data_IF_699212294648
#
_entry.id   IF_699212294648
#
_cell.length_a   1.000
_cell.length_b   1.000
_cell.length_c   1.000
_cell.angle_alpha   90.00
_cell.angle_beta   90.00
_cell.angle_gamma   90.00
#
_symmetry.space_group_name_H-M   'P 1'
#
loop_
_entity.id
_entity.type
_entity.pdbx_description
1 polymer ?
#
# COMPACT_ATOMS: atom_id res chain seq x y z
N UNK A 1 58.10 7.38 27.45
CA UNK A 1 58.36 8.09 26.58
C UNK A 1 57.43 9.11 26.08
N UNK A 2 57.43 10.66 26.09
CA UNK A 2 56.92 11.57 25.97
C UNK A 2 55.12 11.72 25.51
N UNK A 3 54.54 12.29 26.97
CA UNK A 3 54.28 13.77 26.74
C UNK A 3 53.52 14.50 25.25
N UNK A 4 52.60 14.74 25.46
CA UNK A 4 52.04 16.43 25.33
C UNK A 4 50.77 16.20 24.91
N UNK A 5 50.17 17.27 26.11
CA UNK A 5 48.77 18.35 25.69
C UNK A 5 49.03 19.46 24.92
N UNK A 6 48.41 19.63 24.12
CA UNK A 6 48.08 21.82 23.70
C UNK A 6 46.24 21.76 23.26
N UNK A 7 45.74 22.33 24.47
CA UNK A 7 44.62 23.32 24.72
C UNK A 7 45.15 24.01 23.39
N UNK A 8 44.20 24.69 22.31
CA UNK A 8 43.72 25.82 21.88
C UNK A 8 42.30 26.41 21.72
N UNK A 9 42.18 26.98 22.86
CA UNK A 9 41.04 28.12 23.23
C UNK A 9 41.76 29.43 21.70
N UNK A 10 40.39 29.44 21.37
CA UNK A 10 40.31 30.90 20.29
C UNK A 10 38.70 31.29 20.26
N UNK A 11 38.68 32.39 21.54
CA UNK A 11 37.22 33.03 21.26
C UNK A 11 38.36 34.38 20.34
N UNK A 12 37.36 34.98 18.93
CA UNK A 12 37.42 36.08 18.64
C UNK A 12 35.96 36.78 18.42
N UNK A 13 35.74 38.07 19.17
CA UNK A 13 34.42 38.57 18.99
C UNK A 13 34.91 39.43 18.19
N UNK A 14 33.80 39.65 16.97
CA UNK A 14 33.64 40.31 15.34
C UNK A 14 32.01 41.02 15.74
N UNK A 15 32.38 42.19 16.68
CA UNK A 15 31.13 43.29 16.35
C UNK A 15 31.12 43.77 14.97
N UNK A 16 30.52 43.79 14.18
CA UNK A 16 30.26 45.14 13.05
C UNK A 16 28.55 45.16 13.02
N UNK A 17 28.16 46.23 13.58
CA UNK A 17 27.74 47.26 12.82
C UNK A 17 26.89 46.84 11.78
N UNK A 18 25.38 47.21 10.76
CA UNK A 18 24.76 48.14 10.38
C UNK A 18 23.31 47.45 10.47
N UNK A 19 22.73 49.05 11.19
CA UNK A 19 21.60 49.34 10.79
C UNK A 19 21.17 49.51 9.59
N UNK A 20 21.39 48.54 8.61
CA UNK A 20 20.14 48.80 7.30
C UNK A 20 18.98 48.28 7.05
N UNK A 21 18.00 48.85 7.83
CA UNK A 21 16.69 48.66 8.22
C UNK A 21 16.17 48.32 5.91
N UNK A 22 16.63 47.60 5.63
CA UNK A 22 16.20 46.93 4.33
C UNK A 22 14.15 46.83 4.33
N UNK A 23 13.60 47.75 3.85
CA UNK A 23 11.97 47.43 3.23
C UNK A 23 12.47 46.47 3.06
N UNK A 24 12.08 45.29 3.14
CA UNK A 24 11.11 43.73 2.56
C UNK A 24 10.22 44.36 1.75
N UNK A 25 9.77 44.29 0.56
CA UNK A 25 8.43 44.80 -0.41
C UNK A 25 7.41 43.57 0.26
N UNK A 26 6.45 44.11 1.05
CA UNK A 26 5.51 43.27 1.52
C UNK A 26 4.80 42.49 0.45
N UNK A 27 5.14 41.41 -0.05
CA UNK A 27 4.79 40.30 -0.79
C UNK A 27 3.71 39.92 -0.11
N UNK A 28 2.44 40.42 -0.65
CA UNK A 28 1.42 40.25 -0.14
C UNK A 28 0.92 38.68 -1.13
N UNK A 29 1.72 37.95 -0.49
CA UNK A 29 1.77 36.20 -0.75
C UNK A 29 -0.12 36.08 -0.44
N UNK A 30 -1.05 36.61 -1.25
CA UNK A 30 -2.15 36.17 -1.24
C UNK A 30 -2.48 34.63 -0.93
N UNK A 31 -2.60 33.94 0.09
CA UNK A 31 -2.36 32.45 0.27
C UNK A 31 -3.68 32.09 -1.21
N UNK A 32 -3.02 31.05 -1.77
CA UNK A 32 -4.60 30.77 -2.35
C UNK A 32 -5.70 30.34 -2.00
N UNK A 33 -6.42 30.91 -2.05
CA UNK A 33 -8.11 30.76 -1.51
C UNK A 33 -8.32 29.51 -2.33
N UNK A 34 -8.80 28.89 -0.63
CA UNK A 34 -9.42 27.47 -0.78
C UNK A 34 -10.23 27.14 -2.10
N UNK A 35 -10.41 26.12 -2.72
CA UNK A 35 -11.60 26.38 -3.87
C UNK A 35 -12.77 26.10 -3.15
N UNK A 36 -13.98 26.39 -3.49
CA UNK A 36 -15.26 27.04 -2.94
C UNK A 36 -15.51 25.31 -2.53
N UNK A 37 -15.79 25.09 -1.13
CA UNK A 37 -16.08 23.82 -0.66
C UNK A 37 -17.68 23.59 -0.65
N UNK A 38 -18.44 23.17 -1.23
CA UNK A 38 -20.30 23.39 -1.66
C UNK A 38 -20.50 22.46 -0.16
N UNK A 39 -22.00 22.98 -0.01
CA UNK A 39 -22.29 22.28 1.11
C UNK A 39 -23.06 20.76 1.28
N UNK A 40 -22.69 20.05 -0.15
CA UNK A 40 -22.38 18.78 -0.65
C UNK A 40 -21.30 17.81 -0.16
N UNK A 41 -21.30 17.62 1.54
CA UNK A 41 -20.65 17.10 1.86
C UNK A 41 -20.28 15.76 1.04
N UNK A 42 -19.13 16.10 0.37
CA UNK A 42 -18.55 14.13 -0.41
C UNK A 42 -18.85 12.85 0.27
N UNK A 43 -18.76 12.98 1.88
CA UNK A 43 -18.86 11.57 2.34
C UNK A 43 -20.50 10.90 1.74
N UNK A 44 -21.30 11.76 1.66
CA UNK A 44 -22.64 10.93 1.17
C UNK A 44 -22.88 10.50 0.10
N UNK A 45 -22.46 9.42 0.16
CA UNK A 45 -22.71 8.41 -0.83
C UNK A 45 -21.44 7.02 -1.59
N UNK A 46 -19.96 8.04 -1.02
CA UNK A 46 -19.37 6.56 -1.38
C UNK A 46 -18.98 5.67 -0.35
N UNK A 47 -18.98 4.62 -1.63
CA UNK A 47 -18.90 3.24 -1.18
C UNK A 47 -17.54 2.95 -1.26
N UNK A 48 -16.96 3.11 0.21
CA UNK A 48 -15.58 2.39 0.09
C UNK A 48 -15.47 1.06 0.28
N UNK A 49 -14.34 0.65 -0.28
CA UNK A 49 -14.43 -1.73 0.13
C UNK A 49 -14.32 -1.11 1.75
N UNK A 50 -14.91 -1.93 2.54
CA UNK A 50 -14.36 -2.04 4.29
C UNK A 50 -12.89 -2.88 4.24
N UNK A 51 -11.92 -2.35 4.67
CA UNK A 51 -10.53 -2.97 5.37
C UNK A 51 -10.86 -4.23 6.48
N UNK A 52 -10.92 -5.24 5.60
CA UNK A 52 -11.25 -6.41 6.54
C UNK A 52 -9.45 -7.14 7.28
N UNK A 53 -8.73 -6.54 6.44
CA UNK A 53 -7.10 -7.36 6.72
C UNK A 53 -6.18 -7.23 5.14
N UNK A 54 -4.90 -8.08 5.07
CA UNK A 54 -3.73 -8.19 4.24
C UNK A 54 -4.56 -7.94 2.76
N UNK A 55 -5.62 -9.37 2.84
CA UNK A 55 -6.10 -9.35 1.56
C UNK A 55 -6.77 -8.47 1.05
N UNK A 56 -7.43 -7.62 0.89
CA UNK A 56 -7.92 -6.37 0.46
C UNK A 56 -7.51 -5.19 1.26
N UNK A 57 -5.82 -5.01 1.89
CA UNK A 57 -5.40 -4.42 2.09
C UNK A 57 -5.36 -2.90 1.23
N UNK A 58 -4.56 -3.38 -0.35
CA UNK A 58 -4.00 -2.62 -1.14
C UNK A 58 -5.07 -2.14 -2.48
N UNK A 59 -6.56 -2.80 -2.00
CA UNK A 59 -7.62 -2.70 -2.56
C UNK A 59 -8.08 -1.25 -2.10
N UNK A 60 -8.15 -1.23 -1.19
CA UNK A 60 -8.71 -0.25 -0.29
C UNK A 60 -7.86 0.45 -0.09
N UNK A 61 -6.46 0.78 0.22
CA UNK A 61 -5.46 1.77 0.03
C UNK A 61 -5.42 2.84 -0.97
N UNK A 62 -5.40 2.21 -2.46
CA UNK A 62 -5.64 3.05 -3.59
C UNK A 62 -7.00 3.29 -3.80
N UNK A 63 -8.05 2.86 -3.21
CA UNK A 63 -9.35 3.16 -3.24
C UNK A 63 -9.52 4.63 -2.34
N UNK A 64 -8.85 4.86 -1.10
CA UNK A 64 -9.20 5.87 -0.52
C UNK A 64 -8.27 7.16 -1.18
N UNK A 65 -6.51 6.53 -1.08
CA UNK A 65 -6.03 7.51 -2.18
C UNK A 65 -6.75 7.95 -3.62
N UNK A 66 -7.10 7.74 -3.86
CA UNK A 66 -7.84 7.95 -5.55
C UNK A 66 -9.05 8.87 -5.11
N UNK A 67 -10.12 8.08 -4.15
CA UNK A 67 -11.20 9.51 -3.26
C UNK A 67 -10.45 10.44 -2.76
N UNK A 68 -9.12 10.76 -2.25
CA UNK A 68 -8.88 11.57 -1.69
C UNK A 68 -8.33 12.60 -3.01
N UNK A 69 -7.89 12.14 -3.97
CA UNK A 69 -7.28 13.00 -5.05
C UNK A 69 -8.55 13.26 -5.91
N UNK A 70 -9.65 12.47 -5.77
CA UNK A 70 -10.70 13.12 -6.81
C UNK A 70 -11.68 14.91 -5.77
N UNK A 71 -11.45 14.51 -4.55
CA UNK A 71 -11.56 15.09 -3.60
C UNK A 71 -10.80 16.60 -3.14
N UNK A 72 -9.61 16.44 -3.21
CA UNK A 72 -8.47 17.42 -3.12
C UNK A 72 -8.35 17.36 -1.61
N UNK A 73 -8.46 16.43 -0.95
CA UNK A 73 -8.23 15.75 0.65
C UNK A 73 -6.39 15.33 1.15
N UNK A 74 -5.85 14.83 -0.77
CA UNK A 74 -4.72 13.97 -0.16
C UNK A 74 -3.51 14.77 0.52
N UNK A 75 -3.99 16.23 0.53
CA UNK A 75 -2.83 16.81 1.48
C UNK A 75 -2.98 16.39 2.61
N UNK A 76 -4.19 15.91 3.38
CA UNK A 76 -4.67 15.64 5.14
C UNK A 76 -3.71 14.67 5.18
N UNK A 77 -3.46 13.51 4.61
CA UNK A 77 -2.78 12.30 4.71
C UNK A 77 -1.40 12.13 4.21
N UNK A 78 -0.91 13.24 3.99
CA UNK A 78 0.36 13.42 3.57
C UNK A 78 1.00 14.71 4.55
N UNK A 79 0.39 14.79 5.41
CA UNK A 79 0.47 16.02 6.45
C UNK A 79 1.22 17.40 5.80
N UNK A 80 0.34 17.72 4.48
CA UNK A 80 0.89 18.76 3.51
C UNK A 80 0.08 20.30 4.07
N UNK A 81 -1.38 20.19 4.25
CA UNK A 81 -2.05 20.35 4.79
C UNK A 81 -1.86 21.16 5.73
N UNK A 82 -2.29 22.48 6.17
CA UNK A 82 -1.43 23.27 7.17
C UNK A 82 -3.29 23.94 7.22
N UNK A 83 -3.23 24.30 9.13
CA UNK A 83 -4.50 25.24 9.04
C UNK A 83 -3.98 26.75 8.67
N UNK A 84 -5.14 27.46 8.54
CA UNK A 84 -4.53 28.67 7.51
C UNK A 84 -4.67 29.55 9.35
N UNK A 85 -3.87 30.89 9.28
CA UNK A 85 -4.31 31.72 10.40
C UNK A 85 -5.43 32.08 10.64
N UNK A 86 -5.54 32.59 11.90
CA UNK A 86 -6.67 32.87 12.45
C UNK A 86 -6.88 34.09 13.14
N UNK A 87 -6.07 35.35 12.47
CA UNK A 87 -6.20 36.66 13.18
C UNK A 87 -7.47 37.41 12.59
N UNK A 88 -7.94 37.25 11.35
CA UNK A 88 -9.06 38.14 10.77
C UNK A 88 -10.27 37.41 10.79
N UNK A 89 -11.31 37.95 10.46
CA UNK A 89 -12.76 37.53 10.33
C UNK A 89 -12.93 36.64 8.69
N UNK A 90 -12.05 36.51 7.67
CA UNK A 90 -11.86 35.92 6.69
C UNK A 90 -10.91 34.72 7.20
N UNK A 91 -10.36 34.84 8.24
CA UNK A 91 -9.06 33.54 8.58
C UNK A 91 -10.37 32.42 8.80
N UNK A 92 -11.17 33.09 9.86
CA UNK A 92 -12.13 31.83 10.78
C UNK A 92 -13.04 31.04 9.45
N UNK A 93 -13.50 31.88 9.00
CA UNK A 93 -14.35 30.94 7.42
C UNK A 93 -13.20 30.14 6.64
N UNK A 94 -11.60 30.32 6.73
CA UNK A 94 -10.94 29.52 6.01
C UNK A 94 -10.78 27.92 6.92
N UNK A 95 -10.72 28.71 8.24
CA UNK A 95 -10.15 27.82 9.46
C UNK A 95 -11.71 26.53 9.14
N UNK A 96 -12.68 27.04 9.28
CA UNK A 96 -14.07 26.77 9.33
C UNK A 96 -13.62 25.58 7.82
N UNK A 97 -13.60 25.89 7.33
CA UNK A 97 -13.90 25.25 6.03
C UNK A 97 -12.34 24.30 5.90
N UNK A 98 -11.37 24.39 6.16
CA UNK A 98 -10.39 23.29 6.83
C UNK A 98 -10.79 22.67 7.82
N UNK A 99 -11.00 22.74 9.13
CA UNK A 99 -11.98 21.79 9.78
C UNK A 99 -13.00 20.87 9.06
N UNK A 100 -13.72 21.58 8.66
CA UNK A 100 -14.85 20.56 7.42
C UNK A 100 -14.53 19.47 6.91
N UNK A 101 -13.10 19.89 5.80
CA UNK A 101 -12.21 18.76 5.01
C UNK A 101 -11.63 17.81 6.05
N UNK A 102 -10.74 18.46 6.90
CA UNK A 102 -10.34 17.85 7.87
C UNK A 102 -11.34 16.21 7.95
N UNK A 103 -12.27 16.78 8.61
CA UNK A 103 -13.48 15.98 9.37
C UNK A 103 -13.79 15.16 7.92
N UNK A 104 -14.15 15.90 6.94
CA UNK A 104 -14.51 14.98 5.68
C UNK A 104 -13.33 13.52 5.60
N UNK A 105 -12.25 14.12 5.71
CA UNK A 105 -11.12 13.05 5.31
C UNK A 105 -11.06 12.23 6.64
N UNK A 106 -11.48 12.84 7.43
CA UNK A 106 -11.15 11.54 8.62
C UNK A 106 -12.15 10.25 8.89
N UNK A 107 -13.43 10.66 8.27
CA UNK A 107 -14.61 10.07 8.21
C UNK A 107 -14.75 9.09 6.99
N UNK A 108 -14.03 9.31 6.20
CA UNK A 108 -14.00 8.67 4.91
C UNK A 108 -12.88 7.55 5.03
N UNK A 109 -11.97 7.62 6.09
CA UNK A 109 -11.05 6.81 6.50
C UNK A 109 -11.72 5.65 7.32
N UNK A 110 -12.17 6.51 7.93
CA UNK A 110 -12.62 5.88 9.88
C UNK A 110 -13.66 4.89 9.57
N UNK A 111 -14.36 5.13 8.62
CA UNK A 111 -15.92 4.48 7.87
C UNK A 111 -15.51 3.09 7.47
N UNK A 112 -14.42 3.43 6.21
CA UNK A 112 -13.89 2.38 5.45
C UNK A 112 -13.50 1.16 6.29
N UNK A 113 -12.42 1.76 7.75
CA UNK A 113 -11.55 0.65 8.36
C UNK A 113 -11.84 0.66 9.64
N UNK A 114 -13.38 0.93 10.08
CA UNK A 114 -13.92 0.56 10.77
C UNK A 114 -13.62 -1.13 11.71
N UNK A 115 -13.75 -2.14 10.99
CA UNK A 115 -13.78 -3.53 11.37
C UNK A 115 -12.17 -3.63 11.77
N UNK A 116 -10.89 -2.69 11.73
CA UNK A 116 -9.45 -2.82 12.50
C UNK A 116 -9.88 -2.37 13.34
N UNK A 117 -10.27 -0.65 14.14
CA UNK A 117 -10.11 -0.01 14.76
C UNK A 117 -9.50 -0.78 16.17
N UNK A 118 -9.90 -1.92 16.89
CA UNK A 118 -9.62 -2.33 17.76
C UNK A 118 -8.19 -2.78 17.34
N UNK A 119 -8.03 -3.29 16.23
CA UNK A 119 -6.43 -3.53 16.26
C UNK A 119 -5.48 -2.65 15.78
N UNK A 120 -6.04 -1.20 15.70
CA UNK A 120 -4.97 -0.17 15.64
C UNK A 120 -4.37 0.20 16.85
N UNK A 121 -5.40 -0.15 18.06
CA UNK A 121 -5.14 0.35 19.26
C UNK A 121 -3.15 0.61 19.55
N UNK A 122 -2.67 -0.66 19.85
CA UNK A 122 -1.21 -0.52 19.50
C UNK A 122 -0.30 0.37 18.75
N UNK A 123 -0.70 0.59 17.88
CA UNK A 123 -0.13 1.52 16.76
C UNK A 123 -0.68 3.01 16.61
N UNK A 124 -0.72 3.32 17.93
CA UNK A 124 -1.10 5.07 18.02
C UNK A 124 -2.41 5.76 17.70
N UNK A 125 -3.81 4.77 17.25
CA UNK A 125 -4.51 5.27 17.45
C UNK A 125 -5.26 4.93 18.05
N UNK A 126 -5.98 5.93 19.24
CA UNK A 126 -6.88 5.66 20.05
C UNK A 126 -7.99 6.67 19.27
N UNK A 127 -9.52 5.63 19.67
CA UNK A 127 -10.70 5.75 19.33
C UNK A 127 -11.33 6.35 20.47
N UNK A 128 -11.10 6.11 21.43
CA UNK A 128 -11.37 6.94 22.43
C UNK A 128 -11.39 8.67 22.75
N UNK A 129 -10.79 9.29 21.97
CA UNK A 129 -10.09 10.60 21.97
C UNK A 129 -11.29 11.13 21.60
N UNK A 130 -11.26 12.64 21.85
CA UNK A 130 -12.13 13.38 21.40
C UNK A 130 -12.35 14.32 20.10
N UNK A 131 -13.54 14.79 19.86
CA UNK A 131 -13.53 15.32 18.38
C UNK A 131 -12.66 16.23 17.93
N UNK A 132 -12.22 16.88 18.48
CA UNK A 132 -11.42 18.15 18.46
C UNK A 132 -10.03 17.44 18.31
N UNK A 133 -9.55 16.08 18.06
CA UNK A 133 -8.07 15.50 17.81
C UNK A 133 -7.98 14.52 17.18
N UNK A 134 -9.37 15.20 15.86
CA UNK A 134 -8.88 13.96 14.92
C UNK A 134 -8.37 13.92 13.29
N UNK A 135 -7.66 14.01 13.66
CA UNK A 135 -6.39 13.37 12.53
C UNK A 135 -6.59 12.77 11.81
N UNK A 136 -7.16 12.71 10.08
CA UNK A 136 -6.85 11.99 9.09
C UNK A 136 -5.11 11.60 9.29
N UNK A 137 -4.27 12.19 9.84
CA UNK A 137 -2.82 11.58 9.32
C UNK A 137 -2.51 10.51 10.01
N UNK A 138 -2.93 10.90 11.16
CA UNK A 138 -2.72 9.77 12.91
C UNK A 138 -3.41 8.67 11.87
N UNK A 139 -4.84 8.71 11.81
CA UNK A 139 -5.68 7.41 11.63
C UNK A 139 -4.68 6.96 10.43
N UNK A 140 -4.45 7.60 9.24
CA UNK A 140 -3.80 6.91 8.03
C UNK A 140 -2.44 6.25 8.47
N UNK A 141 -1.61 6.86 9.53
CA UNK A 141 -0.42 5.68 9.33
C UNK A 141 -0.33 5.09 10.73
N UNK A 142 -1.52 4.99 11.24
CA UNK A 142 -1.76 4.17 12.12
C UNK A 142 -1.70 2.56 11.53
N UNK A 143 -3.25 3.38 10.33
CA UNK A 143 -3.16 1.90 9.71
C UNK A 143 -2.03 1.43 8.78
N UNK A 144 -1.08 1.92 8.44
CA UNK A 144 -0.29 1.49 7.59
C UNK A 144 0.53 0.86 8.06
N UNK A 145 1.09 1.78 9.75
CA UNK A 145 2.05 0.76 10.68
C UNK A 145 1.33 -0.25 11.36
N UNK A 146 -0.05 -0.55 11.26
CA UNK A 146 -0.64 -1.94 11.46
C UNK A 146 -0.37 -2.95 10.12
N UNK A 147 -0.34 -2.56 9.37
CA UNK A 147 -0.29 -3.30 8.48
C UNK A 147 1.04 -3.93 7.80
N UNK A 148 2.21 -3.16 8.23
CA UNK A 148 3.74 -3.55 8.35
C UNK A 148 4.15 -4.94 9.59
N UNK A 149 3.48 -4.04 10.33
CA UNK A 149 3.98 -4.75 11.76
C UNK A 149 2.76 -6.10 11.89
N UNK A 150 1.99 -6.07 11.27
CA UNK A 150 0.97 -7.55 11.85
C UNK A 150 1.23 -8.62 10.95
N UNK A 151 1.45 -8.03 9.09
CA UNK A 151 1.25 -8.91 7.86
C UNK A 151 2.48 -8.77 7.22
N UNK A 152 3.69 -7.70 7.23
CA UNK A 152 5.06 -7.64 7.04
C UNK A 152 6.20 -8.01 8.17
N UNK A 153 5.92 -8.99 8.94
CA UNK A 153 7.29 -9.36 9.46
C UNK A 153 8.49 -10.08 8.81
N UNK A 154 9.79 -10.20 9.24
CA UNK A 154 10.67 -11.14 8.72
C UNK A 154 10.46 -11.97 7.99
N UNK A 155 9.62 -12.90 8.29
CA UNK A 155 9.59 -14.37 7.72
C UNK A 155 8.48 -14.07 6.32
N UNK A 156 7.61 -13.38 6.71
CA UNK A 156 6.29 -12.67 5.24
C UNK A 156 7.31 -12.03 4.78
N UNK A 157 8.29 -11.23 4.88
CA UNK A 157 9.45 -10.28 3.62
C UNK A 157 9.59 -11.39 3.16
N UNK A 158 10.28 -12.77 3.95
CA UNK A 158 11.19 -13.48 3.01
C UNK A 158 10.25 -14.37 2.05
N UNK A 159 8.74 -14.91 2.47
CA UNK A 159 8.15 -15.22 1.77
C UNK A 159 7.80 -13.98 0.45
N UNK A 160 7.44 -12.78 0.22
CA UNK A 160 7.39 -11.87 -0.46
C UNK A 160 8.60 -11.97 -1.24
N UNK A 161 10.09 -12.23 -0.79
CA UNK A 161 11.07 -11.99 -2.14
C UNK A 161 11.44 -13.38 -2.73
N UNK A 162 11.14 -14.62 -1.69
CA UNK A 162 11.03 -15.90 -2.63
C UNK A 162 9.92 -15.81 -3.83
N UNK A 163 8.36 -15.60 -3.70
CA UNK A 163 7.91 -15.43 -4.43
C UNK A 163 8.02 -14.90 -5.76
N UNK A 164 8.67 -13.56 -5.49
CA UNK A 164 8.93 -12.78 -6.71
C UNK A 164 10.18 -13.62 -7.17
N UNK A 165 11.09 -14.31 -6.71
CA UNK A 165 12.17 -14.32 -7.58
C UNK A 165 11.57 -16.32 -8.00
N UNK A 166 11.00 -16.37 -7.65
CA UNK A 166 10.13 -17.44 -8.55
C UNK A 166 9.04 -17.31 -8.94
N UNK A 167 8.54 -15.97 -9.55
CA UNK A 167 6.83 -15.76 -10.37
C UNK A 167 7.48 -15.94 -11.80
N UNK A 168 6.36 -16.77 -12.13
CA UNK A 168 6.28 -17.56 -13.39
C UNK A 168 5.17 -17.07 -14.29
N UNK A 169 5.54 -16.60 -15.34
CA UNK A 169 4.19 -16.72 -16.44
C UNK A 169 2.81 -17.39 -16.45
N UNK A 170 3.56 -18.60 -16.31
CA UNK A 170 2.93 -19.75 -16.48
C UNK A 170 1.38 -20.43 -15.28
N UNK A 171 1.67 -19.70 -14.40
CA UNK A 171 0.98 -19.46 -13.13
C UNK A 171 -0.27 -18.33 -13.32
N UNK A 172 -0.43 -17.70 -14.17
CA UNK A 172 -1.50 -16.74 -14.61
C UNK A 172 -2.07 -17.16 -15.69
N UNK A 173 -3.38 -16.43 -15.75
CA UNK A 173 -4.16 -16.40 -16.75
C UNK A 173 -3.36 -16.07 -18.06
N UNK A 174 -2.65 -14.67 -18.01
CA UNK A 174 -2.04 -14.03 -19.13
C UNK A 174 -1.22 -13.47 -18.77
N UNK A 175 -0.39 -12.43 -19.50
CA UNK A 175 0.37 -11.80 -19.41
C UNK A 175 0.56 -10.50 -17.93
N UNK A 176 -1.03 -9.77 -18.09
CA UNK A 176 -1.65 -8.55 -17.48
C UNK A 176 -1.42 -9.24 -16.34
N UNK A 177 -1.98 -10.76 -15.57
CA UNK A 177 -2.12 -11.07 -14.25
C UNK A 177 -0.46 -11.12 -13.71
N UNK A 178 0.13 -11.73 -14.33
CA UNK A 178 1.94 -12.08 -14.08
C UNK A 178 2.34 -10.93 -13.52
N UNK A 179 2.41 -9.93 -14.21
CA UNK A 179 3.01 -8.12 -14.32
C UNK A 179 2.36 -7.16 -12.88
N UNK A 180 0.79 -7.61 -12.93
CA UNK A 180 0.17 -7.00 -11.56
C UNK A 180 0.45 -7.83 -10.55
N UNK A 181 0.54 -8.97 -10.66
CA UNK A 181 1.10 -9.56 -9.08
C UNK A 181 2.79 -8.92 -8.77
N UNK A 182 3.79 -9.70 -10.23
CA UNK A 182 5.06 -8.90 -10.15
C UNK A 182 4.91 -7.59 -9.54
N UNK A 183 4.11 -6.53 -9.86
CA UNK A 183 4.24 -4.96 -9.50
C UNK A 183 3.80 -4.67 -8.02
N UNK A 184 2.68 -5.94 -7.70
CA UNK A 184 1.85 -6.09 -5.90
C UNK A 184 3.49 -6.32 -5.26
N UNK A 185 4.15 -7.36 -5.69
CA UNK A 185 5.14 -7.68 -4.79
C UNK A 185 5.74 -6.91 -4.43
N UNK A 186 6.28 -6.02 -5.35
CA UNK A 186 7.37 -4.87 -5.72
C UNK A 186 7.09 -3.96 -4.55
N UNK A 187 5.54 -3.45 -5.14
CA UNK A 187 5.14 -2.70 -3.62
C UNK A 187 5.17 -3.08 -2.51
N UNK A 188 4.38 -4.11 -2.19
CA UNK A 188 4.31 -4.67 -0.97
C UNK A 188 6.06 -4.78 -0.13
N UNK A 189 6.96 -5.11 -1.44
CA UNK A 189 8.20 -5.41 -0.45
C UNK A 189 8.93 -4.03 -0.36
N UNK A 190 8.60 -3.12 -1.13
CA UNK A 190 8.87 -1.43 -0.78
C UNK A 190 8.54 -1.00 0.51
N UNK A 191 6.79 -1.05 0.88
CA UNK A 191 6.53 -0.85 1.86
C UNK A 191 7.05 -1.21 3.15
N UNK A 192 7.49 -2.52 3.06
CA UNK A 192 7.95 -3.72 3.91
C UNK A 192 9.04 -2.96 4.55
N UNK A 193 10.11 -2.10 3.60
CA UNK A 193 11.50 -1.46 3.87
C UNK A 193 12.85 -2.20 3.14
N UNK A 194 12.00 -2.90 2.32
CA UNK A 194 12.62 -4.12 1.46
C UNK A 194 12.55 -3.21 -0.10
N UNK A 195 13.12 -2.52 -0.75
CA UNK A 195 13.06 -1.61 -1.63
C UNK A 195 14.11 -2.64 -2.82
N UNK A 196 12.73 -3.06 -4.09
CA UNK A 196 13.80 -3.72 -5.06
C UNK A 196 14.88 -2.98 -6.06
N UNK A 197 15.89 -3.24 -6.36
CA UNK A 197 16.71 -2.53 -7.44
C UNK A 197 15.84 -2.79 -8.80
N UNK A 198 15.57 -1.85 -9.68
CA UNK A 198 15.45 -1.98 -10.94
C UNK A 198 15.49 -3.23 -11.60
N UNK A 199 16.78 -2.93 -11.72
CA UNK A 199 17.68 -4.42 -12.36
C UNK A 199 17.17 -5.60 -11.56
N UNK A 200 17.21 -5.96 -10.65
CA UNK A 200 16.82 -7.11 -10.19
C UNK A 200 15.34 -7.26 -10.51
N UNK A 201 14.85 -6.39 -10.44
CA UNK A 201 13.08 -6.57 -11.29
C UNK A 201 12.78 -7.12 -12.16
N UNK A 202 13.62 -6.16 -12.96
CA UNK A 202 13.71 -7.02 -14.74
C UNK A 202 14.50 -7.88 -15.04
N UNK A 203 15.27 -8.64 -13.94
CA UNK A 203 15.65 -10.03 -13.83
C UNK A 203 14.82 -10.61 -13.60
N UNK A 204 13.88 -10.32 -12.31
CA UNK A 204 13.17 -11.81 -12.39
C UNK A 204 12.03 -11.50 -12.79
N UNK A 205 11.41 -10.58 -13.56
CA UNK A 205 10.36 -10.62 -14.60
C UNK A 205 10.63 -11.35 -15.90
N UNK A 206 11.80 -11.01 -16.17
CA UNK A 206 12.45 -11.73 -17.65
C UNK A 206 12.72 -13.37 -17.34
N UNK A 207 13.23 -13.74 -15.97
CA UNK A 207 13.23 -15.17 -15.68
C UNK A 207 11.68 -15.91 -15.71
N UNK A 208 10.52 -14.58 -15.22
CA UNK A 208 9.70 -15.95 -14.99
C UNK A 208 8.84 -15.95 -16.54
N UNK A 209 10.00 -15.17 -17.75
CA UNK A 209 9.15 -15.42 -18.92
C UNK A 209 9.77 -16.54 -19.63
N UNK A 210 10.95 -17.11 -19.20
CA UNK A 210 11.57 -18.37 -20.13
C UNK A 210 11.13 -19.12 -20.54
N UNK A 211 9.95 -19.18 -20.30
CA UNK A 211 9.28 -20.57 -20.73
C UNK A 211 7.88 -20.00 -21.98
N UNK A 212 7.80 -18.72 -21.71
CA UNK A 212 6.92 -18.48 -22.69
C UNK A 212 6.67 -19.13 -24.35
N UNK A 213 5.54 -19.15 -25.00
CA UNK A 213 5.42 -19.38 -25.90
C UNK A 213 6.12 -19.08 -27.39
N UNK A 214 5.91 -17.56 -27.06
CA UNK A 214 6.79 -17.05 -28.29
C UNK A 214 8.27 -16.72 -27.91
N UNK A 215 8.94 -17.49 -27.95
CA UNK A 215 10.87 -17.64 -27.66
C UNK A 215 11.45 -16.37 -28.57
N UNK A 216 10.65 -15.93 -29.88
CA UNK A 216 11.71 -14.80 -30.26
C UNK A 216 11.52 -13.53 -30.07
N UNK A 217 10.09 -13.63 -29.34
CA UNK A 217 9.46 -12.17 -28.93
C UNK A 217 10.38 -11.96 -27.52
N UNK A 218 10.29 -12.93 -26.28
CA UNK A 218 11.07 -12.88 -25.67
C UNK A 218 12.62 -12.51 -25.35
N UNK A 219 13.22 -13.19 -26.22
CA UNK A 219 14.51 -13.23 -26.37
C UNK A 219 14.84 -11.80 -27.31
N UNK A 220 13.86 -11.02 -28.25
CA UNK A 220 13.98 -9.56 -28.30
C UNK A 220 13.37 -8.62 -27.46
N UNK A 221 12.76 -8.90 -26.17
CA UNK A 221 12.87 -8.34 -25.32
C UNK A 221 14.03 -8.42 -24.71
N UNK A 222 14.23 -9.62 -23.71
CA UNK A 222 15.97 -9.45 -23.25
C UNK A 222 17.24 -8.41 -23.53
N UNK A 223 17.35 -8.68 -25.26
CA UNK A 223 18.44 -7.99 -25.65
C UNK A 223 17.70 -6.29 -25.26
N UNK A 224 16.50 -5.83 -25.88
CA UNK A 224 15.96 -4.67 -25.32
C UNK A 224 16.08 -4.36 -24.14
N UNK A 225 15.92 -4.73 -22.94
CA UNK A 225 15.53 -4.99 -21.81
C UNK A 225 17.12 -4.11 -20.79
N UNK A 226 18.33 -4.23 -21.34
CA UNK A 226 19.58 -3.96 -20.85
C UNK A 226 19.09 -2.25 -20.47
N UNK A 227 18.69 -1.45 -22.15
CA UNK A 227 18.25 -0.27 -22.22
C UNK A 227 17.27 0.61 -21.19
N UNK A 228 16.21 -0.09 -21.44
CA UNK A 228 14.93 -0.36 -20.54
C UNK A 228 15.04 0.02 -18.70
N UNK A 229 13.98 0.73 -18.52
CA UNK A 229 13.78 0.66 -17.20
C UNK A 229 12.52 -0.10 -16.84
N UNK A 230 12.83 -0.82 -15.29
CA UNK A 230 11.43 -1.77 -15.04
C UNK A 230 10.34 -1.36 -15.63
N UNK A 231 9.61 0.50 -15.75
CA UNK A 231 8.42 0.64 -16.26
C UNK A 231 8.50 1.02 -17.97
N UNK A 232 9.71 0.54 -18.70
CA UNK A 232 9.63 0.72 -19.76
C UNK A 232 9.29 -0.79 -20.31
N UNK A 233 9.72 -1.87 -19.56
CA UNK A 233 9.53 -3.35 -19.75
C UNK A 233 8.23 -3.83 -19.67
N UNK A 234 7.88 -3.18 -18.44
CA UNK A 234 6.61 -3.40 -18.21
C UNK A 234 4.80 -3.68 -19.07
N UNK A 235 5.72 -1.95 -19.68
CA UNK A 235 4.62 -1.52 -20.63
C UNK A 235 5.00 -2.34 -21.58
N UNK A 236 5.89 -2.69 -22.07
CA UNK A 236 5.87 -3.60 -23.49
C UNK A 236 5.26 -4.68 -23.42
N UNK A 237 5.56 -5.30 -22.14
CA UNK A 237 4.53 -6.94 -21.61
C UNK A 237 2.91 -6.63 -21.68
N UNK A 238 2.90 -5.53 -21.26
CA UNK A 238 1.53 -5.33 -21.14
C UNK A 238 0.92 -5.12 -22.64
N UNK A 239 1.47 -4.55 -23.53
CA UNK A 239 1.39 -4.53 -25.06
C UNK A 239 0.93 -5.31 -25.53
N UNK A 240 2.12 -6.46 -25.38
CA UNK A 240 1.59 -7.91 -25.88
C UNK A 240 0.72 -8.98 -25.27
N UNK A 241 0.32 -8.45 -24.17
CA UNK A 241 -1.12 -8.71 -23.34
C UNK A 241 -2.29 -8.81 -24.37
N UNK A 242 -2.10 -7.16 -24.85
CA UNK A 242 -3.49 -6.85 -25.37
C UNK A 242 -3.62 -7.61 -26.76
N UNK A 243 -2.53 -8.05 -27.41
CA UNK A 243 -2.32 -8.65 -28.42
C UNK A 243 -3.36 -10.13 -28.32
N UNK A 244 -2.83 -10.91 -27.45
CA UNK A 244 -3.43 -12.27 -27.21
C UNK A 244 -4.83 -11.92 -26.83
N UNK A 245 -5.42 -11.12 -26.30
CA UNK A 245 -6.61 -10.92 -25.75
C UNK A 245 -7.60 -11.20 -27.48
N UNK A 246 -6.54 -10.35 -28.46
CA UNK A 246 -7.80 -10.16 -29.67
C UNK A 246 -7.61 -11.57 -30.27
N UNK A 247 -5.89 -12.10 -30.17
CA UNK A 247 -6.38 -13.28 -30.62
C UNK A 247 -6.83 -14.74 -29.98
N UNK A 248 -7.20 -14.71 -29.23
CA UNK A 248 -8.09 -16.20 -28.78
C UNK A 248 -9.87 -15.57 -29.05
N UNK A 249 -10.45 -14.87 -29.90
CA UNK A 249 -11.51 -15.25 -30.16
C UNK A 249 -12.00 -15.89 -30.95
N UNK A 250 -11.08 -16.81 -31.57
CA UNK A 250 -11.58 -18.42 -32.15
C UNK A 250 -11.02 -19.04 -31.63
N UNK A 251 -11.71 -20.66 -31.60
CA UNK A 251 -11.02 -21.79 -31.34
C UNK A 251 -11.17 -22.14 -30.11
N UNK A 252 -12.25 -22.52 -29.49
CA UNK A 252 -12.17 -23.36 -28.15
C UNK A 252 -12.79 -24.77 -28.96
N UNK A 253 -11.87 -25.68 -29.00
CA UNK A 253 -12.32 -26.86 -29.50
C UNK A 253 -13.07 -27.36 -28.28
N UNK A 254 -14.31 -27.66 -28.30
CA UNK A 254 -14.90 -28.64 -26.99
C UNK A 254 -14.28 -30.08 -27.00
N UNK A 255 -13.58 -30.12 -25.42
CA UNK A 255 -13.08 -31.73 -25.47
C UNK A 255 -14.22 -32.35 -24.65
N UNK A 256 -14.66 -33.95 -25.62
CA UNK A 256 -15.42 -34.56 -24.51
C UNK A 256 -15.31 -34.92 -23.55
N UNK A 257 -16.35 -34.98 -22.74
CA UNK A 257 -15.48 -35.76 -21.27
C UNK A 257 -15.99 -36.87 -21.51
N UNK A 258 -14.86 -37.22 -21.38
CA UNK A 258 -15.03 -39.34 -21.37
C UNK A 258 -15.24 -39.45 -19.45
N UNK A 259 -16.39 -39.81 -19.05
CA UNK A 259 -16.55 -40.19 -17.82
C UNK A 259 -16.25 -41.85 -18.02
N UNK A 260 -15.03 -42.21 -17.58
CA UNK A 260 -15.03 -43.35 -17.10
C UNK A 260 -15.06 -43.56 -15.84
N UNK A 261 -16.45 -44.14 -15.52
CA UNK A 261 -17.08 -44.71 -15.19
C UNK A 261 -16.73 -46.26 -14.74
N UNK A 262 -15.66 -46.36 -13.29
CA UNK A 262 -15.03 -47.72 -12.74
C UNK A 262 -15.84 -47.63 -11.62
N UNK A 263 -16.79 -48.87 -11.69
CA UNK A 263 -17.29 -49.91 -10.33
C UNK A 263 -16.06 -50.74 -10.46
N UNK A 264 -16.29 -50.92 -8.90
CA UNK A 264 -15.36 -52.12 -8.47
C UNK A 264 -15.59 -51.64 -6.83
N UNK A 265 -16.78 -51.97 -6.00
CA UNK A 265 -17.66 -53.11 -5.61
C UNK A 265 -16.64 -54.73 -4.86
N UNK A 266 -16.85 -54.49 -3.93
CA UNK A 266 -16.86 -55.26 -2.66
C UNK A 266 -15.60 -55.96 -2.30
N UNK A 267 -15.45 -55.34 -0.72
CA UNK A 267 -14.42 -56.06 0.40
C UNK A 267 -15.17 -55.43 1.94
N UNK A 268 -16.32 -56.27 2.23
CA UNK A 268 -16.97 -56.73 3.33
C UNK A 268 -15.71 -57.14 4.83
N UNK A 269 -15.89 -56.19 5.60
CA UNK A 269 -16.56 -56.45 7.02
C UNK A 269 -15.10 -57.38 7.59
N UNK A 270 -14.74 -57.49 9.04
CA UNK A 270 -15.69 -56.82 10.12
C UNK A 270 -15.19 -56.00 11.44
N UNK A 271 -15.68 -54.69 12.00
CA UNK A 271 -15.98 -55.60 12.93
C UNK A 271 -15.27 -55.08 14.64
N UNK A 272 -15.54 -54.67 15.16
CA UNK A 272 -15.15 -54.78 16.77
C UNK A 272 -15.39 -53.39 17.55
N UNK A 273 -15.97 -53.56 18.49
CA UNK A 273 -16.52 -52.74 19.68
C UNK A 273 -16.27 -52.17 20.76
N UNK A 274 -16.66 -51.70 21.25
CA UNK A 274 -16.61 -50.75 22.65
C UNK A 274 -15.19 -50.31 23.56
N UNK A 275 -15.03 -49.25 24.24
CA UNK A 275 -14.93 -48.63 25.02
C UNK A 275 -15.27 -47.69 25.95
N UNK A 276 -16.42 -47.79 26.58
CA UNK A 276 -16.87 -46.49 27.69
C UNK A 276 -15.47 -46.53 28.86
N UNK A 277 -15.30 -45.26 28.78
CA UNK A 277 -14.21 -44.79 29.58
C UNK A 277 -14.56 -43.56 30.49
N UNK A 278 -15.44 -43.59 31.57
CA UNK A 278 -15.54 -42.26 32.66
C UNK A 278 -14.55 -42.43 33.71
N UNK A 279 -13.73 -41.24 33.67
CA UNK A 279 -13.35 -41.17 35.02
C UNK A 279 -13.79 -39.58 35.57
N UNK A 280 -14.38 -39.36 36.23
CA UNK A 280 -14.58 -38.48 37.21
C UNK A 280 -13.12 -38.10 38.05
N UNK A 281 -13.23 -36.78 39.19
CA UNK A 281 -11.98 -36.75 39.79
C UNK A 281 -11.40 -35.25 39.60
N UNK A 282 -11.44 -34.17 39.74
CA UNK A 282 -11.68 -33.40 40.74
C UNK A 282 -10.86 -33.37 42.36
N UNK A 283 -10.60 -32.72 42.42
CA UNK A 283 -9.28 -32.05 43.31
C UNK A 283 -9.13 -30.66 43.00
N UNK A 284 -9.31 -30.09 44.11
CA UNK A 284 -8.74 -28.44 45.09
C UNK A 284 -7.65 -28.48 45.04
N UNK A 285 -6.77 -27.81 44.86
CA UNK A 285 -5.94 -26.74 45.51
C UNK A 285 -5.93 -25.37 45.13
#
# INVERSE_FOLDING_TARGET
MAAASTERTNTLTSSVSSDQKVQEPANDIRHPRWPLWTDSSPDAGLELPELKGEDNFELWDRSVLDTFKIYGLEGFVKGTETPPPSDTAEDYLDLQTFNDRRLCAFRIIYTSSTPIHLQLLPYGYDGYQLPDVLDPQVLWDAIHRWDVAVHLNTLAKVKLVRELSHIHHSGFDNLREFMRRANWLRRRLERAGVPIADELMKTYVLSGLTRYPDENWVTSLFIKASDWTYFTLGTNIEKQASWESVGECQVKPSKPQHLKKRRNARGRRPGHPHREGARQRGSRY
#
